data_IF_570174984987
#
_entry.id   IF_570174984987
#
_cell.length_a   1.000
_cell.length_b   1.000
_cell.length_c   1.000
_cell.angle_alpha   90.00
_cell.angle_beta   90.00
_cell.angle_gamma   90.00
#
_symmetry.space_group_name_H-M   'P 1'
#
loop_
_entity.id
_entity.type
_entity.pdbx_description
1 polymer ?
#
# COMPACT_ATOMS: atom_id res chain seq x y z
N UNK A 1 3.07 8.18 -1.57
CA UNK A 1 2.70 8.24 -3.16
C UNK A 1 2.52 9.39 -3.96
N UNK A 2 2.41 10.64 -3.49
CA UNK A 2 2.20 12.24 -4.12
C UNK A 2 3.42 12.02 -5.14
N UNK A 3 4.86 11.95 -5.13
CA UNK A 3 6.09 11.79 -6.02
C UNK A 3 6.20 11.09 -7.21
N UNK A 4 5.31 9.44 -7.24
CA UNK A 4 5.38 8.99 -8.19
C UNK A 4 3.95 8.60 -9.00
N UNK A 5 2.95 9.96 -9.23
CA UNK A 5 2.19 9.99 -10.64
C UNK A 5 2.56 11.09 -11.56
N UNK A 6 1.78 11.27 -12.13
CA UNK A 6 1.19 12.47 -12.55
C UNK A 6 0.54 13.45 -12.20
N UNK A 7 0.20 14.62 -12.24
CA UNK A 7 -0.78 15.52 -11.55
C UNK A 7 -2.52 15.31 -12.07
N UNK A 8 -2.28 14.69 -13.17
CA UNK A 8 -3.72 14.37 -13.50
C UNK A 8 -4.05 13.22 -13.00
N UNK A 9 -3.26 12.15 -13.12
CA UNK A 9 -3.85 10.69 -12.47
C UNK A 9 -3.80 10.97 -11.16
N UNK A 10 -3.35 11.98 -10.54
CA UNK A 10 -3.65 12.44 -9.17
C UNK A 10 -4.96 12.92 -8.68
N UNK A 11 -4.95 13.84 -9.55
CA UNK A 11 -6.53 14.37 -9.47
C UNK A 11 -7.69 13.10 -9.77
N UNK A 12 -7.21 12.24 -10.94
CA UNK A 12 -8.39 11.34 -10.70
C UNK A 12 -8.19 10.47 -9.72
N UNK A 13 -7.44 10.46 -9.14
CA UNK A 13 -7.22 9.08 -7.55
C UNK A 13 -8.56 9.93 -6.69
N UNK A 14 -8.13 10.85 -6.51
CA UNK A 14 -8.94 11.93 -5.58
C UNK A 14 -10.63 12.06 -6.68
N UNK A 15 -10.60 11.80 -7.04
CA UNK A 15 -11.91 12.54 -7.90
C UNK A 15 -12.74 10.73 -7.40
N UNK A 16 -11.92 9.76 -8.17
CA UNK A 16 -12.72 8.53 -8.28
C UNK A 16 -12.91 8.34 -6.44
N UNK A 17 -11.81 8.92 -5.69
CA UNK A 17 -11.83 8.89 -4.26
C UNK A 17 -13.45 9.26 -3.28
N UNK A 18 -14.02 10.11 -4.10
CA UNK A 18 -15.33 11.15 -3.77
C UNK A 18 -16.52 10.81 -4.28
N UNK A 19 -16.04 10.21 -5.34
CA UNK A 19 -17.05 9.36 -6.09
C UNK A 19 -17.70 8.23 -5.22
N UNK A 20 -16.65 7.26 -4.43
CA UNK A 20 -17.22 6.21 -3.76
C UNK A 20 -17.34 6.83 -2.39
N UNK A 21 -17.12 7.69 -1.55
CA UNK A 21 -17.39 8.37 -0.68
C UNK A 21 -19.20 9.09 -0.54
N UNK A 22 -19.27 9.79 -1.74
CA UNK A 22 -20.69 10.15 -2.18
C UNK A 22 -20.99 10.16 -3.60
N UNK A 23 -22.10 9.28 -3.98
CA UNK A 23 -22.57 8.89 -5.32
C UNK A 23 -23.59 9.12 -5.44
N UNK A 24 -24.73 10.55 -6.15
CA UNK A 24 -23.79 11.59 -7.12
C UNK A 24 -22.95 12.23 -6.71
N UNK A 25 -22.60 12.32 -7.02
CA UNK A 25 -21.29 13.96 -6.53
C UNK A 25 -21.52 15.10 -7.18
N UNK A 26 -21.84 16.11 -6.35
CA UNK A 26 -22.49 17.27 -6.87
C UNK A 26 -20.80 18.06 -7.73
N UNK A 27 -20.61 18.71 -9.11
CA UNK A 27 -19.72 18.45 -9.72
C UNK A 27 -19.39 19.89 -9.57
N UNK A 28 -19.75 21.27 -8.76
CA UNK A 28 -19.02 21.91 -7.86
C UNK A 28 -18.61 21.63 -6.99
N UNK A 29 -18.76 20.78 -6.10
CA UNK A 29 -18.27 20.22 -5.00
C UNK A 29 -16.93 19.36 -5.62
N UNK A 30 -17.04 18.68 -6.36
CA UNK A 30 -15.97 18.07 -7.05
C UNK A 30 -14.80 18.84 -6.95
N UNK A 31 -15.02 20.19 -8.11
CA UNK A 31 -14.36 21.21 -8.33
C UNK A 31 -13.23 22.15 -7.25
N UNK A 32 -14.28 22.29 -6.32
CA UNK A 32 -13.91 23.09 -5.12
C UNK A 32 -12.91 22.01 -4.16
N UNK A 33 -13.26 21.32 -3.94
CA UNK A 33 -12.32 20.48 -2.99
C UNK A 33 -11.24 19.97 -3.43
N UNK A 34 -10.78 19.80 -5.08
CA UNK A 34 -10.08 19.89 -5.65
C UNK A 34 -9.04 21.35 -5.89
N UNK A 35 -9.60 22.04 -5.73
CA UNK A 35 -9.16 23.35 -5.91
C UNK A 35 -9.04 23.73 -8.21
N UNK A 36 -10.19 23.07 -8.43
CA UNK A 36 -9.99 22.92 -9.92
C UNK A 36 -11.25 23.68 -10.66
N UNK A 37 -11.25 24.46 -12.09
CA UNK A 37 -12.52 24.47 -12.90
C UNK A 37 -13.32 23.07 -12.84
N UNK A 38 -14.72 23.30 -13.39
CA UNK A 38 -15.49 22.74 -13.33
C UNK A 38 -15.05 22.10 -14.71
N UNK A 39 -14.32 22.74 -15.91
CA UNK A 39 -14.15 22.47 -17.02
C UNK A 39 -13.57 21.50 -16.77
N UNK A 40 -12.52 21.94 -16.15
CA UNK A 40 -11.17 20.80 -15.54
C UNK A 40 -11.76 19.47 -15.17
N UNK A 41 -12.20 19.47 -14.50
CA UNK A 41 -13.11 17.89 -13.91
C UNK A 41 -13.91 17.42 -14.86
N UNK A 42 -14.53 18.26 -15.81
CA UNK A 42 -15.28 17.41 -16.92
C UNK A 42 -13.98 16.60 -18.16
N UNK A 43 -12.73 17.68 -18.34
CA UNK A 43 -12.17 17.15 -19.06
C UNK A 43 -11.42 15.81 -18.56
N UNK A 44 -11.20 15.86 -17.39
CA UNK A 44 -10.52 14.69 -16.28
C UNK A 44 -11.36 13.67 -16.65
N UNK A 45 -12.74 13.88 -16.30
CA UNK A 45 -13.50 12.52 -16.41
C UNK A 45 -13.84 11.63 -17.93
N UNK A 46 -13.67 12.53 -18.97
CA UNK A 46 -13.07 12.22 -19.91
C UNK A 46 -12.43 11.77 -20.87
N UNK A 47 -11.31 11.86 -19.92
CA UNK A 47 -9.93 11.58 -20.80
C UNK A 47 -9.50 10.25 -20.06
N UNK A 48 -10.06 10.00 -18.09
CA UNK A 48 -9.20 9.31 -17.75
C UNK A 48 -9.80 8.08 -17.30
N UNK A 49 -11.55 8.46 -16.77
CA UNK A 49 -11.77 7.39 -16.36
C UNK A 49 -13.07 6.47 -17.38
N UNK A 50 -13.62 7.31 -18.33
CA UNK A 50 -14.24 7.07 -19.35
C UNK A 50 -13.42 6.14 -20.72
N UNK A 51 -11.80 5.83 -20.67
CA UNK A 51 -11.38 5.40 -21.32
C UNK A 51 -11.29 4.15 -21.30
N UNK A 52 -11.44 3.26 -20.03
CA UNK A 52 -11.85 2.17 -19.68
C UNK A 52 -13.44 1.75 -19.29
N UNK A 53 -14.02 0.91 -20.46
CA UNK A 53 -15.25 0.14 -20.13
C UNK A 53 -16.18 0.20 -19.35
N UNK A 54 -15.09 -0.40 -17.79
CA UNK A 54 -15.14 -0.74 -16.50
C UNK A 54 -15.68 0.58 -15.61
N UNK A 55 -15.49 1.53 -16.45
CA UNK A 55 -15.66 2.76 -15.55
C UNK A 55 -16.21 4.21 -16.47
N UNK A 56 -17.44 4.03 -16.11
CA UNK A 56 -18.66 5.32 -17.12
C UNK A 56 -19.18 6.39 -15.99
N UNK A 57 -18.45 7.41 -16.08
CA UNK A 57 -19.11 8.97 -15.06
C UNK A 57 -19.66 9.61 -15.92
N UNK A 58 -21.01 10.21 -15.86
CA UNK A 58 -21.39 11.29 -16.57
C UNK A 58 -21.93 12.43 -15.81
N UNK A 59 -21.81 13.37 -16.56
CA UNK A 59 -22.29 14.45 -15.26
C UNK A 59 -23.95 14.84 -15.80
N UNK A 60 -24.83 14.64 -15.54
CA UNK A 60 -26.32 14.63 -15.21
C UNK A 60 -26.89 15.73 -14.52
N UNK A 61 -27.48 16.91 -14.78
CA UNK A 61 -28.07 17.80 -13.72
C UNK A 61 -27.24 18.50 -12.79
N UNK A 62 -26.21 18.50 -13.34
CA UNK A 62 -25.14 19.03 -11.92
C UNK A 62 -24.05 17.93 -10.83
N UNK A 63 -24.88 16.45 -11.45
CA UNK A 63 -24.05 15.92 -10.70
C UNK A 63 -23.46 14.61 -11.33
N UNK A 64 -22.23 14.31 -11.29
CA UNK A 64 -21.14 13.21 -12.06
C UNK A 64 -21.80 12.12 -10.72
N UNK A 65 -22.48 11.13 -11.84
CA UNK A 65 -22.79 9.93 -11.62
C UNK A 65 -22.19 8.75 -12.09
N UNK A 66 -22.13 7.63 -11.78
CA UNK A 66 -21.78 6.49 -12.67
C UNK A 66 -22.86 5.82 -12.83
N UNK A 67 -22.66 5.15 -14.49
CA UNK A 67 -23.48 4.91 -15.16
C UNK A 67 -24.02 3.16 -15.19
N UNK A 68 -24.67 2.63 -14.97
CA UNK A 68 -24.69 1.34 -14.41
C UNK A 68 -25.19 1.01 -15.47
N UNK A 69 -26.13 1.23 -16.50
CA UNK A 69 -26.27 0.24 -18.03
C UNK A 69 -25.25 0.13 -18.47
N UNK A 70 -23.73 0.57 -18.24
CA UNK A 70 -22.32 -0.27 -19.38
C UNK A 70 -21.85 -0.72 -18.43
N UNK A 71 -22.05 -1.22 -16.76
CA UNK A 71 -21.44 -1.43 -15.85
C UNK A 71 -22.12 -3.13 -16.08
N UNK A 72 -21.17 -3.99 -16.83
CA UNK A 72 -21.85 -5.57 -16.79
C UNK A 72 -21.97 -6.21 -15.25
N UNK A 73 -23.00 -6.92 -15.30
CA UNK A 73 -23.23 -7.40 -13.61
C UNK A 73 -22.23 -8.35 -13.19
N UNK A 74 -21.05 -8.12 -13.06
CA UNK A 74 -19.96 -9.07 -12.43
C UNK A 74 -20.20 -9.46 -10.94
N UNK A 75 -20.47 -10.58 -10.94
CA UNK A 75 -21.40 -11.71 -10.37
C UNK A 75 -20.08 -11.64 -9.01
N UNK A 76 -19.52 -10.53 -8.05
CA UNK A 76 -18.82 -11.18 -6.86
C UNK A 76 -19.38 -9.77 -6.41
N UNK A 77 -19.66 -9.79 -4.75
CA UNK A 77 -19.93 -9.29 -3.65
C UNK A 77 -18.02 -8.66 -3.62
N UNK A 78 -17.75 -7.78 -3.82
CA UNK A 78 -16.88 -6.55 -3.44
C UNK A 78 -15.53 -6.06 -4.34
N UNK A 79 -15.90 -6.07 -6.01
CA UNK A 79 -14.35 -6.05 -6.31
C UNK A 79 -14.97 -4.56 -7.38
N UNK A 80 -15.18 -2.90 -7.53
CA UNK A 80 -15.07 -2.63 -8.67
C UNK A 80 -13.69 -1.56 -8.51
N UNK A 81 -13.27 -1.18 -6.83
CA UNK A 81 -12.88 0.09 -6.70
C UNK A 81 -11.23 0.10 -6.90
N UNK A 82 -10.98 -1.30 -6.19
CA UNK A 82 -8.97 -1.63 -6.16
C UNK A 82 -8.84 -1.94 -7.94
N UNK A 83 -9.22 -2.05 -8.72
CA UNK A 83 -8.85 -2.57 -10.14
C UNK A 83 -9.29 -0.68 -10.77
N UNK A 84 -10.17 0.10 -10.57
CA UNK A 84 -10.13 1.30 -10.89
C UNK A 84 -9.03 2.00 -10.79
N UNK A 85 -8.57 1.94 -8.74
CA UNK A 85 -7.02 1.99 -8.68
C UNK A 85 -6.00 2.09 -9.78
N UNK A 86 -6.31 0.35 -9.64
CA UNK A 86 -4.71 -0.24 -10.39
C UNK A 86 -4.99 0.29 -11.89
N UNK A 87 -5.65 0.33 -12.19
CA UNK A 87 -6.00 1.11 -13.73
C UNK A 87 -5.57 2.16 -14.08
N UNK A 88 -5.56 3.65 -12.94
CA UNK A 88 -5.43 4.66 -13.16
C UNK A 88 -3.98 4.65 -12.56
N UNK A 89 -3.03 3.69 -11.61
CA UNK A 89 -2.00 3.85 -11.34
C UNK A 89 -1.07 2.90 -12.94
N UNK A 90 -1.78 2.28 -13.67
CA UNK A 90 -1.09 1.78 -14.91
C UNK A 90 -1.44 3.10 -16.13
N UNK A 91 -1.84 3.71 -15.84
CA UNK A 91 -2.05 4.61 -16.72
C UNK A 91 -0.92 5.79 -16.50
N UNK A 92 -0.02 5.72 -15.62
CA UNK A 92 0.82 6.60 -14.93
C UNK A 92 2.39 6.30 -15.41
N UNK A 93 2.51 6.67 -16.70
CA UNK A 93 4.33 6.68 -17.09
C UNK A 93 5.11 6.39 -15.57
N UNK A 94 5.23 7.54 -14.95
CA UNK A 94 6.19 7.69 -13.61
C UNK A 94 6.18 6.04 -12.88
N UNK A 95 4.74 5.96 -12.79
CA UNK A 95 4.54 4.71 -11.74
C UNK A 95 5.14 3.45 -12.66
N UNK A 96 4.98 3.02 -14.10
CA UNK A 96 4.73 1.95 -15.02
C UNK A 96 6.76 2.03 -14.79
N UNK A 97 7.44 3.28 -15.13
CA UNK A 97 8.87 3.62 -15.29
C UNK A 97 9.25 2.69 -13.99
N UNK A 98 9.07 3.54 -12.50
CA UNK A 98 9.32 3.16 -11.42
C UNK A 98 9.62 1.21 -11.38
N UNK A 99 8.09 0.42 -11.44
CA UNK A 99 7.91 -0.90 -11.86
C UNK A 99 8.63 -1.34 -12.37
N UNK A 100 8.84 -0.56 -13.77
CA UNK A 100 9.86 -1.62 -14.28
C UNK A 100 11.38 -1.11 -13.83
N UNK A 101 12.25 -0.40 -13.39
CA UNK A 101 13.19 -0.11 -13.10
C UNK A 101 13.62 -1.03 -11.34
N UNK A 102 12.18 -0.77 -10.59
CA UNK A 102 12.86 -2.47 -9.76
C UNK A 102 12.70 -3.90 -9.96
N UNK A 103 11.86 -3.78 -10.99
CA UNK A 103 11.50 -5.73 -11.54
C UNK A 103 12.43 -5.79 -12.96
N UNK A 104 13.43 -4.83 -13.54
CA UNK A 104 14.29 -5.32 -14.19
C UNK A 104 15.62 -4.21 -13.96
N UNK A 105 16.29 -4.96 -13.26
CA UNK A 105 17.60 -4.34 -12.44
C UNK A 105 18.90 -3.88 -13.40
N UNK A 106 18.65 -4.77 -14.50
CA UNK A 106 20.02 -4.46 -15.66
C UNK A 106 19.52 -3.59 -16.58
N UNK A 107 18.66 -3.19 -16.61
CA UNK A 107 17.92 -2.12 -17.93
C UNK A 107 18.54 -0.95 -17.96
N UNK A 108 18.71 -0.38 -19.41
CA UNK A 108 19.50 0.55 -19.57
C UNK A 108 19.34 1.91 -20.23
N UNK A 109 19.82 2.71 -19.56
CA UNK A 109 19.32 4.54 -20.04
C UNK A 109 18.42 4.08 -21.61
N UNK A 110 19.26 3.18 -22.76
CA UNK A 110 19.26 3.64 -23.86
C UNK A 110 17.53 2.93 -24.12
N UNK A 111 17.53 2.04 -23.49
CA UNK A 111 16.38 0.79 -23.45
C UNK A 111 14.89 1.59 -22.64
N UNK A 112 15.50 2.48 -21.61
CA UNK A 112 14.22 2.94 -20.98
C UNK A 112 13.97 4.47 -22.31
N UNK A 113 14.81 5.08 -22.83
CA UNK A 113 14.54 6.25 -24.16
C UNK A 113 13.77 5.24 -25.10
N UNK A 114 14.08 3.87 -25.57
CA UNK A 114 13.38 3.52 -26.66
C UNK A 114 11.83 2.75 -25.97
N UNK A 115 12.04 2.34 -25.13
CA UNK A 115 10.42 1.56 -24.38
C UNK A 115 9.50 2.57 -24.09
N UNK A 116 10.01 4.04 -23.83
CA UNK A 116 9.17 5.23 -22.66
C UNK A 116 9.01 6.63 -23.96
N UNK A 117 9.83 6.59 -24.78
CA UNK A 117 9.72 7.47 -25.74
C UNK A 117 10.69 8.80 -25.12
N UNK A 118 11.35 8.66 -23.77
CA UNK A 118 11.81 9.75 -22.90
C UNK A 118 12.90 10.33 -23.18
N UNK A 119 13.08 11.95 -23.34
CA UNK A 119 14.58 11.88 -23.67
C UNK A 119 15.17 11.75 -22.59
N UNK A 120 16.40 11.78 -22.27
CA UNK A 120 17.94 11.84 -21.48
C UNK A 120 17.42 12.79 -20.14
N UNK A 121 16.74 13.98 -20.64
CA UNK A 121 16.76 15.12 -19.42
C UNK A 121 15.06 14.83 -18.95
N UNK A 122 14.49 14.20 -19.94
CA UNK A 122 12.86 13.55 -19.10
C UNK A 122 13.07 12.63 -18.07
N UNK A 123 13.92 11.50 -18.36
CA UNK A 123 14.19 10.50 -17.71
C UNK A 123 14.76 10.95 -16.24
N UNK A 124 16.09 11.56 -16.50
CA UNK A 124 16.43 12.19 -15.01
C UNK A 124 15.40 12.89 -14.03
N UNK A 125 14.78 13.69 -14.91
CA UNK A 125 13.70 14.61 -14.06
C UNK A 125 12.67 13.47 -13.14
N UNK A 126 12.49 12.68 -14.01
CA UNK A 126 11.80 11.42 -13.02
C UNK A 126 12.62 10.77 -12.10
N UNK A 127 13.20 10.24 -12.25
CA UNK A 127 14.37 9.81 -11.54
C UNK A 127 14.66 10.59 -9.98
N UNK A 128 14.38 11.83 -10.39
CA UNK A 128 14.76 12.71 -9.29
C UNK A 128 13.83 12.52 -7.89
N UNK A 129 12.45 12.64 -8.71
CA UNK A 129 10.99 12.96 -8.34
C UNK A 129 10.95 11.06 -7.53
N UNK A 130 11.38 9.98 -7.91
CA UNK A 130 12.08 8.61 -7.91
C UNK A 130 12.61 8.94 -6.09
N UNK A 131 14.04 9.53 -6.14
CA UNK A 131 14.22 9.93 -5.20
C UNK A 131 13.71 9.76 -3.93
N UNK A 132 12.57 10.69 -4.27
CA UNK A 132 11.84 11.51 -2.77
C UNK A 132 11.01 10.29 -2.23
N UNK A 133 10.24 9.21 -3.00
CA UNK A 133 9.47 8.08 -3.33
C UNK A 133 10.44 7.24 -2.10
N UNK A 134 11.50 6.77 -2.53
CA UNK A 134 12.64 5.75 -2.34
C UNK A 134 12.93 6.85 -1.20
N UNK A 135 13.32 7.46 -0.49
CA UNK A 135 14.13 7.93 0.61
C UNK A 135 13.72 7.28 1.94
N UNK A 136 12.45 7.56 2.31
CA UNK A 136 11.40 7.02 3.46
C UNK A 136 11.80 5.68 3.93
N UNK A 137 11.73 4.57 2.79
CA UNK A 137 12.05 3.32 2.44
C UNK A 137 13.97 3.06 2.38
N UNK A 138 14.58 4.02 2.89
CA UNK A 138 16.05 4.29 2.71
C UNK A 138 16.64 3.28 1.57
N UNK A 139 16.15 3.72 0.29
CA UNK A 139 16.57 3.40 -0.66
C UNK A 139 17.08 4.66 -1.73
N UNK A 140 17.83 4.13 -2.62
CA UNK A 140 18.16 5.22 -3.88
C UNK A 140 18.25 4.37 -4.72
N UNK A 141 18.35 5.66 -5.90
CA UNK A 141 18.27 5.38 -7.42
C UNK A 141 19.73 6.15 -7.67
N UNK A 142 20.95 5.44 -8.51
CA UNK A 142 21.74 5.60 -8.96
C UNK A 142 21.54 6.06 -10.80
N UNK A 143 21.58 7.36 -10.96
CA UNK A 143 21.15 8.07 -12.11
C UNK A 143 22.13 8.08 -13.09
N UNK A 144 22.95 7.14 -13.16
CA UNK A 144 24.22 6.66 -14.45
C UNK A 144 23.83 5.89 -15.20
N UNK A 145 24.31 5.51 -16.16
CA UNK A 145 24.13 4.80 -17.35
C UNK A 145 23.67 3.71 -17.01
N UNK A 146 23.33 2.96 -16.16
CA UNK A 146 22.80 2.11 -15.63
C UNK A 146 21.96 2.39 -14.52
N UNK A 147 20.07 2.75 -14.99
CA UNK A 147 19.66 3.54 -13.24
C UNK A 147 19.72 2.38 -12.74
N UNK A 148 20.18 2.29 -11.26
CA UNK A 148 19.98 1.02 -10.42
C UNK A 148 19.29 1.52 -8.99
N UNK A 149 18.22 0.90 -8.17
CA UNK A 149 17.84 0.91 -7.24
C UNK A 149 18.42 0.17 -6.05
N UNK A 150 18.96 1.13 -5.19
CA UNK A 150 20.19 0.36 -4.29
C UNK A 150 19.99 0.21 -2.93
N UNK A 151 19.82 -0.04 -1.68
CA UNK A 151 19.21 -0.29 -0.66
C UNK A 151 19.79 -1.57 0.49
N UNK A 152 19.00 -1.78 1.22
CA UNK A 152 18.37 -3.12 2.49
C UNK A 152 17.59 -3.61 1.15
N UNK A 153 18.47 -5.07 1.09
CA UNK A 153 17.54 -5.71 -0.11
C UNK A 153 15.93 -6.15 0.94
N UNK A 154 16.03 -6.17 1.76
CA UNK A 154 14.25 -6.56 2.73
C UNK A 154 13.37 -5.02 2.20
N UNK A 155 14.30 -3.96 2.34
CA UNK A 155 13.03 -2.50 1.82
C UNK A 155 12.83 -2.80 0.45
N UNK A 156 14.00 -3.16 -0.11
CA UNK A 156 13.48 -2.85 -2.19
C UNK A 156 12.74 -4.17 -2.35
N UNK A 157 12.57 -5.24 -2.00
CA UNK A 157 11.49 -6.25 -2.11
C UNK A 157 10.27 -5.47 -1.21
N UNK A 158 10.03 -5.45 -0.41
CA UNK A 158 8.85 -4.59 0.05
C UNK A 158 8.35 -3.75 -0.89
N UNK A 159 9.15 -2.57 -1.24
CA UNK A 159 8.55 -1.44 -2.35
C UNK A 159 8.52 -2.61 -3.71
N UNK A 160 8.77 -3.45 -3.81
CA UNK A 160 8.29 -4.12 -5.15
C UNK A 160 7.13 -5.05 -5.23
N UNK A 161 6.93 -5.73 -3.55
CA UNK A 161 5.47 -6.15 -3.51
C UNK A 161 4.47 -4.94 -3.37
N UNK A 162 4.80 -3.84 -2.77
CA UNK A 162 3.76 -3.08 -2.67
C UNK A 162 3.52 -2.93 -4.25
N UNK A 163 4.11 -2.21 -4.90
CA UNK A 163 3.69 -1.70 -6.14
C UNK A 163 3.42 -3.09 -7.06
N UNK A 164 3.56 -4.00 -7.50
CA UNK A 164 3.04 -5.26 -7.51
C UNK A 164 1.82 -5.42 -7.87
N UNK A 165 1.33 -5.38 -6.05
CA UNK A 165 0.20 -5.66 -5.58
C UNK A 165 -1.03 -4.68 -6.26
N UNK A 166 -0.22 -3.30 -6.09
CA UNK A 166 -1.30 -1.95 -6.69
C UNK A 166 -1.73 -1.95 -7.84
N UNK A 167 -0.50 -2.53 -8.56
CA UNK A 167 -0.67 -2.59 -10.32
C UNK A 167 -1.71 -3.82 -10.47
N UNK A 168 -1.46 -4.93 -9.50
CA UNK A 168 -2.30 -6.19 -10.15
C UNK A 168 -2.89 -6.56 -9.06
N UNK A 169 -4.24 -6.00 -8.35
CA UNK A 169 -4.96 -5.82 -7.34
C UNK A 169 -5.92 -7.52 -7.00
N UNK A 170 -5.94 -8.20 -8.53
CA UNK A 170 -6.61 -9.38 -8.95
C UNK A 170 -5.51 -10.37 -8.92
N UNK A 171 -4.14 -10.76 -8.45
CA UNK A 171 -3.11 -11.61 -8.67
C UNK A 171 -3.35 -12.64 -7.37
N UNK A 172 -3.60 -13.69 -7.68
CA UNK A 172 -3.81 -14.86 -6.50
C UNK A 172 -2.62 -14.45 -5.86
N UNK A 173 -2.50 -15.11 -4.54
CA UNK A 173 -1.46 -15.17 -3.53
C UNK A 173 -0.53 -16.10 -4.17
N UNK A 174 -0.91 -16.89 -4.78
CA UNK A 174 0.40 -17.97 -5.30
C UNK A 174 1.03 -17.02 -6.47
N UNK A 175 0.46 -16.61 -7.38
CA UNK A 175 0.93 -15.72 -8.76
C UNK A 175 2.09 -14.60 -7.78
N UNK A 176 1.21 -13.79 -7.07
CA UNK A 176 1.93 -12.59 -6.74
C UNK A 176 2.98 -13.43 -6.00
N UNK A 177 3.42 -14.39 -5.27
CA UNK A 177 4.49 -15.20 -4.40
C UNK A 177 5.38 -15.61 -5.93
N UNK A 178 4.75 -16.14 -6.89
CA UNK A 178 5.61 -16.45 -7.99
C UNK A 178 6.58 -15.35 -8.71
N UNK A 179 5.81 -14.65 -9.07
CA UNK A 179 6.23 -13.28 -9.53
C UNK A 179 7.62 -12.11 -9.05
N UNK A 180 7.12 -11.97 -7.46
CA UNK A 180 8.08 -11.63 -6.56
C UNK A 180 9.57 -12.39 -6.62
N UNK A 181 9.53 -14.24 -7.12
CA UNK A 181 10.38 -14.63 -6.11
C UNK A 181 10.96 -14.40 -7.53
N UNK A 182 10.52 -14.51 -8.41
CA UNK A 182 11.54 -14.31 -9.58
C UNK A 182 12.12 -13.12 -9.93
N UNK A 183 11.47 -11.93 -9.53
CA UNK A 183 12.17 -10.72 -9.82
C UNK A 183 12.80 -10.90 -8.40
N UNK A 184 13.41 -11.80 -7.21
CA UNK A 184 14.37 -11.18 -6.33
C UNK A 184 15.28 -12.51 -7.00
N UNK A 185 15.30 -13.43 -7.86
CA UNK A 185 16.07 -14.18 -8.05
C UNK A 185 17.17 -13.47 -9.10
N UNK A 186 16.26 -12.68 -10.18
CA UNK A 186 16.93 -12.21 -11.36
C UNK A 186 17.89 -10.97 -11.04
N UNK A 187 17.60 -10.65 -9.49
CA UNK A 187 18.21 -9.21 -8.64
C UNK A 187 19.18 -10.05 -8.04
N UNK A 188 19.12 -10.96 -7.68
CA UNK A 188 20.25 -12.13 -7.20
C UNK A 188 21.11 -12.09 -8.18
N UNK A 189 20.69 -13.00 -8.92
CA UNK A 189 21.76 -13.35 -10.46
C UNK A 189 22.65 -12.41 -10.84
N UNK A 190 21.75 -10.74 -10.72
CA UNK A 190 22.58 -9.82 -11.32
C UNK A 190 23.38 -9.10 -10.40
N UNK A 191 23.76 -9.13 -9.19
CA UNK A 191 24.09 -8.23 -8.37
C UNK A 191 25.16 -8.88 -7.10
N UNK A 192 24.46 -10.34 -7.31
CA UNK A 192 25.00 -11.39 -6.08
C UNK A 192 24.92 -12.52 -6.40
N UNK A 193 26.11 -12.16 -7.21
CA UNK A 193 26.25 -14.04 -7.97
C UNK A 193 27.29 -14.62 -6.56
N UNK A 194 27.86 -13.96 -6.10
CA UNK A 194 28.92 -15.06 -5.60
C UNK A 194 29.10 -14.31 -4.19
N UNK A 195 28.26 -13.42 -3.87
CA UNK A 195 27.70 -12.97 -2.01
C UNK A 195 26.39 -13.01 -1.55
N UNK A 196 25.89 -13.16 -0.54
CA UNK A 196 25.04 -13.43 -0.46
C UNK A 196 24.16 -11.75 -0.15
N UNK A 197 23.02 -11.55 -0.36
CA UNK A 197 22.33 -10.40 -0.73
C UNK A 197 22.31 -9.54 0.74
N UNK A 198 22.76 -7.78 0.58
CA UNK A 198 22.37 -7.30 1.94
C UNK A 198 21.17 -7.65 2.55
N UNK A 199 20.65 -8.46 3.52
CA UNK A 199 19.85 -8.28 4.48
C UNK A 199 19.80 -7.51 5.95
N UNK A 200 21.20 -7.44 6.39
CA UNK A 200 21.70 -6.55 7.47
C UNK A 200 21.35 -5.45 7.65
N UNK A 201 20.36 -5.22 8.08
CA UNK A 201 20.35 -3.60 9.07
C UNK A 201 19.96 -3.92 10.64
N UNK A 202 20.37 -3.06 11.14
CA UNK A 202 20.10 -2.60 12.34
C UNK A 202 18.60 -2.18 12.46
N UNK A 203 17.43 -3.20 13.63
CA UNK A 203 16.22 -3.38 13.59
C UNK A 203 16.03 -2.81 15.11
N UNK A 204 14.86 -1.62 15.38
CA UNK A 204 14.46 -2.09 16.32
C UNK A 204 13.31 -1.11 16.37
N UNK A 205 12.04 -1.73 16.95
CA UNK A 205 12.76 -2.14 18.50
C UNK A 205 12.79 -3.75 17.88
N UNK A 206 13.66 -4.70 18.69
CA UNK A 206 13.52 -5.94 18.79
C UNK A 206 12.51 -7.15 18.96
N UNK A 207 11.66 -6.31 19.99
CA UNK A 207 11.21 -7.17 20.93
C UNK A 207 9.62 -7.60 20.34
N UNK A 208 9.81 -7.40 19.09
CA UNK A 208 8.59 -7.88 18.31
C UNK A 208 9.26 -9.02 17.16
N UNK A 209 10.45 -9.05 16.93
CA UNK A 209 10.95 -9.25 16.01
C UNK A 209 11.54 -10.68 16.47
N UNK A 210 11.16 -12.24 15.85
CA UNK A 210 11.99 -13.34 16.19
C UNK A 210 12.67 -13.50 15.43
N UNK A 211 13.61 -13.68 15.93
CA UNK A 211 15.25 -13.80 15.63
C UNK A 211 15.39 -14.67 14.54
N UNK A 212 14.08 -15.71 14.05
CA UNK A 212 14.41 -15.93 12.95
C UNK A 212 13.96 -15.47 11.54
N UNK A 213 13.16 -13.89 11.76
CA UNK A 213 13.08 -13.30 10.56
C UNK A 213 14.70 -12.33 9.99
N UNK A 214 15.69 -12.35 11.21
CA UNK A 214 16.34 -12.09 10.60
C UNK A 214 17.34 -12.69 10.00
N UNK A 215 17.42 -13.75 9.89
CA UNK A 215 17.98 -14.36 9.04
C UNK A 215 17.75 -14.91 7.27
N UNK A 216 18.83 -14.08 6.61
CA UNK A 216 19.18 -14.46 5.22
C UNK A 216 17.95 -14.42 4.46
N UNK A 217 17.95 -15.23 3.43
CA UNK A 217 16.99 -15.38 2.11
C UNK A 217 15.66 -16.27 2.78
N UNK A 218 15.88 -17.35 3.25
CA UNK A 218 14.92 -18.32 3.77
C UNK A 218 14.28 -17.83 4.55
N UNK A 219 14.49 -17.12 5.59
CA UNK A 219 13.39 -16.83 6.93
C UNK A 219 12.42 -15.14 5.96
N UNK A 220 13.45 -14.34 5.19
CA UNK A 220 12.65 -13.85 4.71
C UNK A 220 11.70 -14.59 3.73
N UNK A 221 11.49 -15.53 2.70
CA UNK A 221 10.48 -15.79 1.37
C UNK A 221 9.42 -16.80 2.51
N UNK A 222 9.93 -17.22 3.76
CA UNK A 222 8.90 -17.42 4.73
C UNK A 222 7.97 -16.26 5.04
N UNK A 223 8.13 -15.50 5.49
CA UNK A 223 8.00 -14.16 6.07
C UNK A 223 6.76 -13.59 4.63
N UNK A 224 7.52 -13.76 3.60
CA UNK A 224 6.66 -13.31 2.55
C UNK A 224 4.96 -14.27 2.01
N UNK A 225 5.46 -15.62 2.43
CA UNK A 225 4.18 -16.49 1.78
C UNK A 225 3.52 -16.15 3.26
N UNK A 226 3.57 -15.79 4.70
CA UNK A 226 3.00 -15.60 5.30
C UNK A 226 1.95 -14.03 5.15
N UNK A 227 2.70 -12.98 4.46
CA UNK A 227 1.55 -12.01 4.53
C UNK A 227 1.19 -12.40 3.06
N UNK A 228 1.23 -13.19 2.33
CA UNK A 228 0.34 -13.84 1.38
C UNK A 228 -0.56 -14.80 1.44
N UNK A 229 -0.51 -15.02 2.71
CA UNK A 229 -1.34 -15.96 3.58
C UNK A 229 -1.25 -17.26 2.95
N UNK A 230 0.05 -18.37 2.10
CA UNK A 230 -0.09 -19.11 1.85
C UNK A 230 0.99 -19.44 3.04
N UNK A 231 1.35 -19.56 4.01
CA UNK A 231 1.19 -19.98 5.32
C UNK A 231 0.06 -19.03 6.46
N UNK A 232 0.38 -20.00 7.59
CA UNK A 232 -0.04 -19.74 8.54
C UNK A 232 0.94 -18.17 8.97
N UNK A 233 -0.10 -17.52 10.19
CA UNK A 233 1.23 -16.28 10.82
C UNK A 233 1.44 -16.51 12.33
N UNK A 234 2.03 -17.03 12.56
CA UNK A 234 2.24 -16.85 14.38
C UNK A 234 2.92 -16.27 15.53
N UNK A 235 2.19 -16.10 16.14
CA UNK A 235 2.38 -15.10 17.29
C UNK A 235 3.41 -15.95 18.26
N UNK A 236 4.39 -15.70 18.69
CA UNK A 236 4.94 -16.32 20.41
C UNK A 236 4.48 -16.08 21.14
N UNK A 237 4.69 -17.18 22.20
CA UNK A 237 3.78 -17.42 23.69
C UNK A 237 3.60 -16.11 24.38
N UNK A 238 4.67 -15.22 24.50
CA UNK A 238 4.96 -14.29 25.94
C UNK A 238 4.26 -12.96 24.99
N UNK A 239 4.35 -12.87 23.13
CA UNK A 239 3.35 -11.74 22.74
C UNK A 239 2.35 -12.10 22.85
N UNK A 240 1.84 -13.38 22.63
CA UNK A 240 0.15 -13.49 22.31
C UNK A 240 -0.37 -13.17 23.62
N UNK A 241 0.13 -13.91 24.83
CA UNK A 241 -0.18 -13.37 26.47
C UNK A 241 -0.28 -11.33 26.73
N UNK A 242 0.68 -11.07 26.18
CA UNK A 242 0.55 -9.53 26.34
C UNK A 242 -0.04 -8.56 25.48
N UNK A 243 -0.22 -9.25 24.29
CA UNK A 243 -1.17 -8.43 23.48
C UNK A 243 -2.70 -8.51 24.06
N UNK A 244 -3.13 -10.38 24.38
CA UNK A 244 -4.00 -10.23 24.58
C UNK A 244 -4.63 -9.81 26.39
N UNK A 245 -3.85 -9.56 26.89
CA UNK A 245 -4.40 -8.39 28.34
C UNK A 245 -3.96 -7.37 27.92
N UNK A 246 -3.96 -6.84 26.66
CA UNK A 246 -4.03 -5.31 26.50
C UNK A 246 -4.90 -5.01 25.47
N UNK A 247 -5.48 -6.35 24.69
CA UNK A 247 -5.99 -5.93 23.88
C UNK A 247 -8.04 -6.87 24.21
N UNK A 248 -8.26 -7.65 25.38
CA UNK A 248 -9.20 -7.95 26.35
C UNK A 248 -10.24 -6.59 26.36
N UNK A 249 -9.76 -5.82 27.75
CA UNK A 249 -10.39 -4.78 28.14
C UNK A 249 -11.52 -3.75 26.66
N UNK A 250 -10.28 -3.87 25.79
CA UNK A 250 -11.07 -2.74 24.74
C UNK A 250 -12.09 -3.91 23.95
N UNK A 251 -12.04 -5.19 23.87
CA UNK A 251 -12.88 -5.71 23.01
C UNK A 251 -14.04 -6.11 23.87
N UNK A 252 -14.52 -6.34 25.09
CA UNK A 252 -15.21 -6.28 26.45
C UNK A 252 -16.26 -4.72 26.39
N UNK A 253 -15.70 -3.86 26.12
CA UNK A 253 -16.62 -2.25 26.10
C UNK A 253 -16.94 -2.09 24.06
N UNK A 254 -16.04 -2.43 23.49
CA UNK A 254 -16.50 -2.76 21.90
C UNK A 254 -16.21 -3.40 21.16
N UNK A 255 -17.37 -4.84 21.12
CA UNK A 255 -17.39 -6.16 20.96
C UNK A 255 -16.85 -5.99 19.28
N UNK A 256 -16.25 -7.16 18.67
CA UNK A 256 -16.31 -7.63 17.10
C UNK A 256 -16.54 -8.92 17.34
N UNK A 257 -17.10 -9.20 15.84
CA UNK A 257 -17.06 -11.01 15.53
C UNK A 257 -16.36 -11.51 15.23
N UNK A 258 -14.99 -10.83 14.97
CA UNK A 258 -13.66 -11.58 15.01
C UNK A 258 -13.27 -12.46 15.98
N UNK A 259 -12.79 -13.87 15.93
CA UNK A 259 -12.17 -14.07 16.89
C UNK A 259 -10.60 -13.43 17.23
N UNK A 260 -10.37 -13.32 18.66
CA UNK A 260 -9.43 -12.54 18.94
C UNK A 260 -8.11 -12.92 18.47
N UNK A 261 -7.91 -14.61 18.45
CA UNK A 261 -7.18 -14.83 17.57
C UNK A 261 -6.42 -14.39 16.21
N UNK A 262 -6.95 -14.62 15.80
CA UNK A 262 -7.11 -13.47 14.55
C UNK A 262 -6.54 -12.45 14.38
N UNK A 263 -6.87 -11.56 15.50
CA UNK A 263 -6.88 -9.93 15.81
C UNK A 263 -5.57 -9.88 16.47
N UNK A 264 -5.21 -10.82 17.01
CA UNK A 264 -3.79 -10.57 17.74
C UNK A 264 -2.66 -11.10 16.52
N UNK A 265 -2.93 -12.09 15.69
CA UNK A 265 -1.79 -12.58 14.37
C UNK A 265 -1.50 -10.91 13.74
N UNK A 266 -3.27 -10.54 13.29
CA UNK A 266 -3.32 -9.04 12.41
C UNK A 266 -1.99 -8.09 13.29
N UNK A 267 -2.47 -8.22 14.44
CA UNK A 267 -1.77 -6.76 15.07
C UNK A 267 0.06 -6.91 14.91
N UNK A 268 -0.08 -8.15 16.07
CA UNK A 268 1.46 -8.67 15.78
C UNK A 268 2.25 -8.52 14.40
N UNK A 269 1.46 -9.16 13.12
CA UNK A 269 2.22 -8.90 12.05
C UNK A 269 2.39 -7.63 11.69
N UNK A 270 1.59 -6.59 12.10
CA UNK A 270 1.64 -4.93 11.89
C UNK A 270 2.91 -4.73 12.46
N UNK A 271 3.31 -5.07 13.76
CA UNK A 271 4.23 -4.46 14.71
C UNK A 271 5.84 -5.35 14.30
N UNK A 272 5.54 -6.43 13.73
CA UNK A 272 6.47 -7.43 12.99
C UNK A 272 7.26 -6.35 11.41
N UNK A 273 6.08 -5.79 10.87
CA UNK A 273 6.66 -4.94 9.51
C UNK A 273 6.89 -3.98 10.14
N UNK A 274 6.50 -2.90 11.11
CA UNK A 274 6.82 -1.62 11.14
C UNK A 274 8.52 -2.21 12.37
N UNK A 275 8.77 -3.07 12.57
CA UNK A 275 9.65 -3.23 13.52
C UNK A 275 11.39 -3.66 12.07
N UNK A 276 10.63 -4.49 11.22
CA UNK A 276 11.80 -5.07 10.48
C UNK A 276 11.24 -3.64 8.98
N UNK A 277 10.79 -3.16 8.46
CA UNK A 277 10.39 -2.36 7.51
C UNK A 277 10.72 -0.50 7.70
N UNK A 278 11.15 0.01 6.54
CA UNK A 278 11.03 1.57 6.84
C UNK A 278 10.09 2.36 6.06
N UNK A 279 9.85 3.50 6.07
CA UNK A 279 8.27 3.94 5.07
C UNK A 279 7.21 3.16 5.36
N UNK A 280 6.24 3.88 4.27
CA UNK A 280 4.73 3.47 4.67
C UNK A 280 4.45 2.68 4.77
N UNK A 281 3.51 1.52 5.20
CA UNK A 281 3.01 0.31 5.66
C UNK A 281 2.48 0.00 4.69
N UNK A 282 1.29 0.73 4.32
CA UNK A 282 0.37 1.10 3.23
C UNK A 282 0.91 0.66 1.47
N UNK A 283 0.41 -0.43 0.73
CA UNK A 283 0.03 -0.51 -0.61
C UNK A 283 -0.75 0.83 -0.80
N UNK A 284 -1.77 1.32 -0.51
CA UNK A 284 -2.03 2.84 -1.06
C UNK A 284 -2.96 3.55 0.69
N UNK A 285 -2.48 4.35 1.15
CA UNK A 285 -3.25 4.79 2.35
C UNK A 285 -4.46 5.39 2.04
N UNK A 286 -5.33 5.47 3.14
CA UNK A 286 -6.83 6.04 2.91
C UNK A 286 -6.53 7.43 2.74
N UNK A 287 -6.92 8.28 2.23
CA UNK A 287 -6.76 9.91 2.10
C UNK A 287 -7.69 10.54 2.81
N UNK A 288 -8.67 10.29 3.70
CA UNK A 288 -9.42 10.60 4.92
C UNK A 288 -9.53 9.86 5.89
N UNK A 289 -8.59 9.53 6.73
CA UNK A 289 -8.31 8.94 7.60
C UNK A 289 -8.87 8.91 8.76
N UNK A 290 -10.01 8.40 9.62
CA UNK A 290 -10.51 8.29 10.71
C UNK A 290 -10.35 7.60 11.56
N UNK A 291 -9.96 7.54 12.93
CA UNK A 291 -9.77 6.58 13.82
C UNK A 291 -10.88 6.41 14.76
N UNK A 292 -11.30 5.84 15.11
CA UNK A 292 -12.52 4.93 16.03
C UNK A 292 -12.25 4.62 17.31
N UNK A 293 -12.65 4.96 18.62
CA UNK A 293 -12.25 5.20 19.81
C UNK A 293 -11.75 3.55 20.07
N UNK A 294 -11.95 2.64 19.60
CA UNK A 294 -11.41 1.35 19.91
C UNK A 294 -10.37 1.49 18.99
N UNK A 295 -9.71 2.13 17.93
CA UNK A 295 -8.22 2.27 17.57
C UNK A 295 -7.81 3.17 18.23
N UNK A 296 -8.23 4.39 19.22
CA UNK A 296 -7.97 5.25 19.64
C UNK A 296 -6.82 4.59 21.32
N UNK A 297 -8.24 3.96 21.41
CA UNK A 297 -8.08 3.89 23.29
C UNK A 297 -6.89 2.17 23.15
N UNK A 298 -6.87 1.63 21.58
CA UNK A 298 -5.96 1.00 21.78
C UNK A 298 -4.14 1.20 21.74
N UNK A 299 -3.96 2.35 21.11
CA UNK A 299 -2.91 3.45 20.78
C UNK A 299 -2.14 3.68 22.42
N UNK A 300 -3.53 4.12 23.35
CA UNK A 300 -3.54 4.63 24.47
C UNK A 300 -2.38 3.51 25.36
N UNK A 301 -3.41 2.16 25.35
CA UNK A 301 -3.31 1.04 25.95
C UNK A 301 -1.84 0.23 25.65
N UNK A 302 -1.46 0.26 24.18
CA UNK A 302 -0.35 -0.10 24.07
C UNK A 302 0.55 1.03 24.30
N UNK A 303 1.24 2.51 24.66
CA UNK A 303 1.85 3.85 24.72
C UNK A 303 1.98 3.18 26.39
N UNK A 304 1.11 2.78 27.53
CA UNK A 304 1.36 2.41 28.29
C UNK A 304 1.93 1.11 28.86
N UNK A 305 1.38 -0.07 28.41
CA UNK A 305 1.59 -1.30 28.69
C UNK A 305 2.42 -1.87 27.61
N UNK A 306 2.50 -1.85 26.71
CA UNK A 306 3.23 -2.52 25.42
C UNK A 306 4.58 -2.04 25.41
N UNK A 307 5.78 -2.21 25.70
CA UNK A 307 7.27 -2.41 25.52
C UNK A 307 7.36 -1.60 24.34
N UNK A 308 8.50 -0.23 24.59
CA UNK A 308 9.07 0.64 23.02
C UNK A 308 7.73 0.49 21.94
N UNK A 309 6.56 0.36 22.58
CA UNK A 309 5.63 0.91 21.35
C UNK A 309 5.68 2.59 20.45
N UNK A 310 6.36 3.42 21.53
CA UNK A 310 6.44 4.51 21.69
C UNK A 310 7.69 4.89 20.23
N UNK A 311 8.56 4.35 20.28
CA UNK A 311 9.90 4.40 19.29
C UNK A 311 9.26 3.70 18.20
N UNK A 312 8.29 2.29 18.05
CA UNK A 312 7.62 1.90 16.70
C UNK A 312 6.90 2.84 16.21
N UNK A 313 5.87 3.89 17.29
CA UNK A 313 5.09 4.60 16.72
C UNK A 313 5.19 5.81 16.02
N UNK A 314 6.39 6.34 16.21
CA UNK A 314 7.40 7.24 16.20
C UNK A 314 8.29 6.88 14.67
N UNK A 315 8.33 5.89 14.65
CA UNK A 315 9.02 5.36 12.96
C UNK A 315 7.78 5.02 12.01
N UNK A 316 6.58 4.44 12.59
CA UNK A 316 5.64 4.19 11.62
C UNK A 316 3.78 5.00 12.12
N UNK A 317 4.09 6.42 12.26
CA UNK A 317 2.64 7.33 12.71
C UNK A 317 1.67 6.15 12.22
N UNK A 318 1.85 6.02 10.70
CA UNK A 318 0.67 5.25 9.93
C UNK A 318 -0.30 3.93 11.07
N UNK A 319 0.69 3.58 11.72
CA UNK A 319 0.40 1.89 13.13
C UNK A 319 -1.37 2.44 13.25
N UNK A 320 -1.77 3.41 13.56
CA UNK A 320 -3.48 3.33 14.44
C UNK A 320 -4.15 2.86 13.21
N UNK A 321 -3.83 3.59 11.97
CA UNK A 321 -4.56 3.10 11.01
C UNK A 321 -4.40 2.07 10.48
N UNK A 322 -3.60 0.92 10.33
CA UNK A 322 -3.08 -0.21 10.60
C UNK A 322 -4.28 -0.80 11.36
N UNK A 323 -3.99 -0.61 12.41
CA UNK A 323 -5.33 -1.38 13.45
C UNK A 323 -6.98 -0.82 13.06
N UNK A 324 -7.56 0.22 12.27
CA UNK A 324 -8.15 0.77 11.76
C UNK A 324 -9.11 -0.72 10.96
N UNK A 325 -7.59 -0.89 9.69
CA UNK A 325 -7.56 -1.63 9.02
C UNK A 325 -8.17 -2.88 9.61
N UNK A 326 -7.13 -3.76 10.95
CA UNK A 326 -7.17 -4.92 11.21
C UNK A 326 -9.42 -4.78 11.76
N UNK A 327 -9.36 -4.13 12.40
CA UNK A 327 -11.31 -3.74 13.18
C UNK A 327 -12.36 -4.26 11.63
N UNK A 328 -11.95 -3.51 10.86
CA UNK A 328 -13.00 -3.28 9.31
C UNK A 328 -12.73 -4.38 8.88
N UNK A 329 -11.78 -5.48 9.28
CA UNK A 329 -11.64 -6.52 8.33
C UNK A 329 -10.82 -6.62 7.30
N UNK A 330 -10.20 -5.32 6.35
CA UNK A 330 -9.37 -4.40 5.60
C UNK A 330 -8.30 -5.08 5.37
N UNK A 331 -7.24 -5.30 3.93
CA UNK A 331 -6.21 -5.84 4.11
C UNK A 331 -5.26 -4.31 3.92
N UNK A 332 -4.44 -4.36 4.31
CA UNK A 332 -3.64 -2.70 4.27
C UNK A 332 -2.39 -3.07 3.03
N UNK A 333 -2.83 -4.35 2.52
CA UNK A 333 -1.75 -5.03 1.58
C UNK A 333 -2.57 -4.68 0.15
N UNK A 334 -4.27 -4.06 0.18
CA UNK A 334 -4.73 -4.22 -0.99
C UNK A 334 -5.07 -2.19 -0.59
N UNK A 335 -5.40 -1.90 -1.70
CA UNK A 335 -5.79 -0.16 -1.90
C UNK A 335 -7.07 -0.08 -0.89
N UNK A 336 -6.91 0.81 0.27
CA UNK A 336 -7.77 1.51 0.83
C UNK A 336 -7.96 2.88 0.30
N UNK A 337 -9.48 3.33 0.39
CA UNK A 337 -10.31 4.59 -0.28
C UNK A 337 -10.32 5.71 0.95
N UNK A 338 -11.57 4.67 1.67
CA UNK A 338 -11.82 5.66 2.82
C UNK A 338 -12.64 4.71 3.55
N UNK A 339 -12.08 4.50 4.80
CA UNK A 339 -12.47 3.59 6.03
C UNK A 339 -14.30 4.15 5.93
N UNK A 340 -15.19 2.96 6.64
CA UNK A 340 -16.43 2.76 6.56
C UNK A 340 -17.03 3.89 7.56
N UNK A 341 -17.50 4.47 7.96
CA UNK A 341 -18.05 5.46 8.82
C UNK A 341 -19.28 4.55 9.74
N UNK A 342 -19.08 3.02 9.96
CA UNK A 342 -19.90 2.43 10.94
C UNK A 342 -19.91 3.60 12.41
N UNK A 343 -21.13 3.72 13.07
CA UNK A 343 -20.99 4.29 14.30
C UNK A 343 -20.79 3.24 15.09
N UNK A 344 -19.84 2.75 15.86
CA UNK A 344 -19.56 2.32 17.05
C UNK A 344 -20.41 2.56 18.15
N UNK A 345 -21.37 1.27 18.31
CA UNK A 345 -22.32 1.12 19.27
C UNK A 345 -21.56 1.27 20.73
N UNK A 346 -21.69 1.86 21.48
CA UNK A 346 -21.19 1.82 22.94
C UNK A 346 -22.62 0.83 23.79
N UNK A 347 -22.13 -0.24 24.26
CA UNK A 347 -22.89 -1.15 25.31
C UNK A 347 -23.54 0.55 26.29
N UNK A 348 -25.06 0.09 26.06
CA UNK A 348 -25.39 0.69 27.22
C UNK A 348 -25.23 0.27 28.57
#
# INVERSE_FOLDING_TARGET
MKNILEKDIMQMLRLSTMLLSENPLPLNKAAADQNLSVKTIRRLLSSCLNEDPSFHYDVQQGHIRAFHDLQQPLASKNFPHTEMLAALFNKSTNYQLLLLLLKMPTISFADLHKRYYLSPSSLHRRFLSFSFFLAPYRLRIDRRSFPLITGNERQLRYVIFRLTLLASPTLSSNQAFQELKQIHQLRANAFYPNTPATFTQQVYPTCFVPRFYLVGERSYLFLWQQLLALEPFYVPTEEAFLLRRIITPILSEHPLQQPLEVLLSKIFQAHLLGALLEGNLFVYPPLNPCLSERSQRLVQAFLTQLPHYEKLLKKHPELPLLYECIWQERSFFQPIIAFSQKKERPLK
#
